data_IF_050209939261
#
_entry.id   IF_050209939261
#
_cell.length_a   1.000
_cell.length_b   1.000
_cell.length_c   1.000
_cell.angle_alpha   90.00
_cell.angle_beta   90.00
_cell.angle_gamma   90.00
#
_symmetry.space_group_name_H-M   'P 1'
#
loop_
_entity.id
_entity.type
_entity.pdbx_description
1 polymer ?
#
# COMPACT_ATOMS: atom_id res chain seq x y z
N UNK A 1 -22.88 61.11 30.93
CA UNK A 1 -21.67 62.05 31.64
C UNK A 1 -21.66 62.32 33.16
N UNK A 2 -20.44 62.47 33.42
CA UNK A 2 -19.10 62.11 32.93
C UNK A 2 -17.73 61.14 32.81
N UNK A 3 -17.50 60.80 31.90
CA UNK A 3 -16.51 61.44 31.02
C UNK A 3 -15.12 60.91 32.30
N UNK A 4 -14.08 60.32 32.18
CA UNK A 4 -12.80 59.85 32.26
C UNK A 4 -12.28 59.72 31.22
N UNK A 5 -11.57 60.40 31.15
CA UNK A 5 -10.44 59.90 29.58
C UNK A 5 -9.08 59.72 29.91
N UNK A 6 -8.38 58.73 29.61
CA UNK A 6 -7.14 58.56 28.62
C UNK A 6 -5.75 58.38 29.88
N UNK A 7 -4.77 57.97 29.82
CA UNK A 7 -3.98 57.62 28.42
C UNK A 7 -3.37 56.56 27.77
N UNK A 8 -3.41 56.25 26.74
CA UNK A 8 -2.74 55.04 26.05
C UNK A 8 -1.30 54.83 26.42
N UNK A 9 -0.95 53.40 26.69
CA UNK A 9 -0.04 53.05 26.70
C UNK A 9 -0.03 52.17 24.89
N UNK A 10 1.15 52.52 24.61
CA UNK A 10 1.57 52.13 22.88
C UNK A 10 2.64 51.38 23.25
N UNK A 11 2.10 49.93 23.27
CA UNK A 11 2.80 48.92 23.29
C UNK A 11 2.67 47.86 22.14
N UNK A 12 2.97 48.75 20.81
CA UNK A 12 3.46 47.64 19.19
C UNK A 12 4.45 46.41 19.71
N UNK A 13 3.69 45.23 19.58
CA UNK A 13 4.47 44.25 19.65
C UNK A 13 4.64 43.94 18.28
N UNK A 14 5.73 44.05 17.69
CA UNK A 14 5.40 44.05 16.55
C UNK A 14 5.25 42.41 15.82
N UNK A 15 4.16 42.30 14.62
CA UNK A 15 3.88 41.23 14.29
C UNK A 15 4.94 40.71 13.44
N UNK A 16 5.25 39.78 14.06
CA UNK A 16 6.59 38.58 13.29
C UNK A 16 6.61 37.89 12.68
N UNK A 17 5.73 38.22 11.31
CA UNK A 17 5.59 37.66 9.75
C UNK A 17 7.12 37.04 10.27
N UNK A 18 7.20 35.75 10.62
CA UNK A 18 8.19 34.93 9.86
C UNK A 18 7.11 34.12 8.72
N UNK A 19 7.61 34.76 7.41
CA UNK A 19 7.59 34.32 6.32
C UNK A 19 8.28 32.98 6.12
N UNK A 20 7.83 31.78 6.78
CA UNK A 20 8.77 30.69 6.43
C UNK A 20 8.80 30.55 4.69
N UNK A 21 10.13 30.94 4.09
CA UNK A 21 10.42 30.86 2.92
C UNK A 21 10.13 29.33 2.38
N UNK A 22 8.79 28.92 2.35
CA UNK A 22 8.48 27.96 1.75
C UNK A 22 9.35 27.28 0.34
N UNK A 23 10.45 26.14 0.65
CA UNK A 23 11.19 25.99 -0.04
C UNK A 23 10.12 25.47 -1.34
N UNK A 24 10.11 25.66 -2.59
CA UNK A 24 9.27 24.65 -3.18
C UNK A 24 9.39 23.51 -3.28
N UNK A 25 9.09 22.79 -2.74
CA UNK A 25 8.87 21.16 -2.89
C UNK A 25 9.11 20.85 -4.29
N UNK A 26 10.46 20.42 -4.63
CA UNK A 26 10.53 20.09 -6.08
C UNK A 26 9.56 19.17 -6.66
N UNK A 27 8.87 19.75 -7.67
CA UNK A 27 7.92 19.00 -8.52
C UNK A 27 8.77 18.03 -8.60
N UNK A 28 8.12 16.83 -8.70
CA UNK A 28 8.64 15.26 -9.26
C UNK A 28 8.25 15.57 -10.39
N UNK A 29 9.32 15.35 -11.13
CA UNK A 29 9.43 15.29 -12.76
C UNK A 29 8.42 14.00 -13.40
N UNK A 30 7.08 14.13 -13.65
CA UNK A 30 6.56 13.42 -13.61
C UNK A 30 6.59 13.16 -14.79
N UNK A 31 6.93 14.79 -15.80
CA UNK A 31 7.05 14.57 -17.14
C UNK A 31 8.33 13.88 -18.27
N UNK A 32 9.78 13.74 -16.83
CA UNK A 32 10.80 13.36 -17.57
C UNK A 32 10.43 11.89 -17.41
N UNK A 33 10.00 11.60 -16.11
CA UNK A 33 9.86 9.65 -15.92
C UNK A 33 8.96 9.14 -17.67
N UNK A 34 7.86 10.30 -17.81
CA UNK A 34 7.14 9.38 -18.59
C UNK A 34 8.08 9.31 -20.11
N UNK A 35 8.87 10.52 -20.36
CA UNK A 35 9.33 10.50 -21.22
C UNK A 35 11.14 9.24 -21.05
N UNK A 36 11.50 9.22 -20.39
CA UNK A 36 12.27 8.12 -19.77
C UNK A 36 11.75 6.53 -20.02
N UNK A 37 10.41 6.54 -19.45
CA UNK A 37 9.90 5.11 -19.45
C UNK A 37 9.47 4.52 -21.15
N UNK A 38 9.12 6.29 -21.99
CA UNK A 38 9.16 6.10 -23.39
C UNK A 38 10.17 5.59 -24.41
N UNK A 39 11.59 6.22 -23.80
CA UNK A 39 12.84 6.03 -24.29
C UNK A 39 13.50 4.30 -23.95
N UNK A 40 12.85 3.74 -22.71
CA UNK A 40 13.07 2.54 -22.40
C UNK A 40 12.08 1.17 -22.94
N UNK A 41 10.73 2.14 -23.60
CA UNK A 41 9.81 1.23 -24.42
C UNK A 41 10.16 1.23 -25.67
N UNK A 42 12.06 1.60 -26.35
CA UNK A 42 12.88 0.70 -27.23
C UNK A 42 12.60 -1.01 -26.76
N UNK A 43 11.89 -1.74 -27.15
CA UNK A 43 11.88 -3.37 -26.85
C UNK A 43 13.74 -3.59 -26.34
N UNK A 44 14.11 -3.58 -25.36
CA UNK A 44 15.32 -3.74 -25.01
C UNK A 44 15.37 -4.88 -25.30
N UNK A 45 16.11 -5.04 -26.03
CA UNK A 45 16.58 -6.82 -26.04
C UNK A 45 17.18 -7.63 -25.27
N UNK A 46 16.66 -8.81 -24.95
CA UNK A 46 16.70 -9.63 -23.97
C UNK A 46 18.06 -9.65 -22.95
N UNK A 47 19.70 -9.42 -24.22
CA UNK A 47 20.93 -8.82 -24.09
C UNK A 47 21.50 -7.97 -23.12
N UNK A 48 20.56 -7.05 -23.29
CA UNK A 48 21.02 -5.91 -22.91
C UNK A 48 21.14 -5.34 -21.29
N UNK A 49 20.04 -5.95 -20.30
CA UNK A 49 20.07 -6.24 -19.24
C UNK A 49 20.35 -7.20 -18.55
N UNK A 50 21.49 -7.44 -18.03
CA UNK A 50 21.87 -8.33 -17.02
C UNK A 50 20.37 -8.76 -16.11
N UNK A 51 19.84 -10.30 -16.22
CA UNK A 51 18.54 -10.56 -15.95
C UNK A 51 18.38 -10.23 -14.45
N UNK A 52 19.31 -9.60 -13.56
CA UNK A 52 19.63 -9.37 -12.36
C UNK A 52 18.88 -7.53 -12.29
N UNK A 53 19.06 -6.85 -13.24
CA UNK A 53 18.46 -5.69 -13.39
C UNK A 53 17.27 -5.71 -13.68
N UNK A 54 16.86 -6.56 -14.60
CA UNK A 54 15.65 -6.98 -15.50
C UNK A 54 14.32 -7.29 -13.89
N UNK A 55 15.15 -8.79 -13.19
CA UNK A 55 14.31 -8.86 -12.05
C UNK A 55 14.31 -7.78 -11.23
N UNK A 56 15.55 -6.64 -11.08
CA UNK A 56 15.00 -5.77 -10.16
C UNK A 56 14.12 -4.97 -10.34
N UNK A 57 13.75 -4.30 -11.94
CA UNK A 57 12.58 -3.72 -12.19
C UNK A 57 11.21 -4.00 -12.15
N UNK A 58 11.63 -5.33 -12.40
CA UNK A 58 10.03 -5.97 -12.73
C UNK A 58 9.46 -6.12 -11.35
N UNK A 59 10.11 -6.73 -10.42
CA UNK A 59 10.07 -6.99 -8.85
C UNK A 59 9.59 -4.75 -8.16
N UNK A 60 10.37 -4.31 -8.91
CA UNK A 60 9.84 -2.83 -8.15
C UNK A 60 8.73 -2.28 -8.64
N UNK A 61 8.47 -2.91 -9.96
CA UNK A 61 7.13 -2.39 -10.77
C UNK A 61 6.08 -2.59 -9.92
N UNK A 62 5.93 -4.11 -9.54
CA UNK A 62 5.12 -4.88 -8.54
C UNK A 62 4.92 -4.66 -6.96
N UNK A 63 6.00 -3.94 -6.74
CA UNK A 63 6.02 -3.70 -5.37
C UNK A 63 5.54 -2.40 -5.49
N UNK A 64 5.60 -1.65 -6.08
CA UNK A 64 4.66 -0.13 -6.02
C UNK A 64 3.62 -0.20 -6.02
N UNK A 65 3.23 -1.20 -7.21
CA UNK A 65 1.75 -1.70 -7.18
C UNK A 65 0.99 -2.24 -5.67
N UNK A 66 1.94 -2.97 -5.54
CA UNK A 66 1.28 -3.93 -4.31
C UNK A 66 1.67 -2.70 -3.27
N UNK A 67 1.97 -1.78 -3.22
CA UNK A 67 2.20 -0.83 -1.74
C UNK A 67 1.01 0.20 -1.86
N UNK A 68 0.40 0.82 -2.99
CA UNK A 68 -0.77 1.60 -3.24
C UNK A 68 -1.95 0.67 -2.89
N UNK A 69 -2.38 -0.72 -3.41
CA UNK A 69 -3.51 -1.30 -2.94
C UNK A 69 -3.60 -2.09 -1.49
N UNK A 70 -1.84 -2.01 -1.10
CA UNK A 70 -1.90 -2.01 0.80
C UNK A 70 -2.11 -1.46 1.49
N UNK A 71 -1.67 -0.13 1.01
CA UNK A 71 -2.48 1.34 1.80
C UNK A 71 -4.17 1.55 1.64
N UNK A 72 -4.63 1.00 0.45
CA UNK A 72 -5.91 1.33 0.57
C UNK A 72 -6.38 0.13 1.20
N UNK A 73 -6.44 -1.01 1.24
CA UNK A 73 -7.34 -2.29 2.13
C UNK A 73 -6.48 -2.07 3.95
N UNK A 74 -5.81 -1.28 4.46
CA UNK A 74 -5.00 -0.81 5.67
C UNK A 74 -5.94 0.27 6.15
N UNK A 75 -6.69 1.14 4.86
CA UNK A 75 -7.21 2.30 5.08
C UNK A 75 -8.45 2.14 5.33
N UNK A 76 -8.99 0.82 4.54
CA UNK A 76 -10.51 0.40 4.53
C UNK A 76 -10.68 -0.04 5.77
N UNK A 77 -9.52 -0.85 6.41
CA UNK A 77 -9.83 -1.89 7.68
C UNK A 77 -9.93 -0.83 8.84
N UNK A 78 -9.27 -0.21 8.99
CA UNK A 78 -8.90 0.82 9.70
C UNK A 78 -9.99 2.00 9.93
N UNK A 79 -10.82 2.10 8.98
CA UNK A 79 -12.15 2.64 9.16
C UNK A 79 -13.22 1.99 9.82
N UNK A 80 -13.34 0.40 8.82
CA UNK A 80 -14.21 -0.54 9.74
C UNK A 80 -14.12 -0.72 11.28
N UNK A 81 -12.82 -1.04 11.44
CA UNK A 81 -12.61 -0.71 12.89
C UNK A 81 -12.95 0.04 13.81
N UNK A 82 -12.78 1.42 13.08
CA UNK A 82 -13.09 2.83 13.98
C UNK A 82 -14.92 2.86 14.37
N UNK A 83 -15.43 2.26 13.01
CA UNK A 83 -16.61 2.54 13.04
C UNK A 83 -17.79 1.31 13.40
N UNK A 84 -16.49 0.25 13.75
CA UNK A 84 -16.88 -0.94 14.21
C UNK A 84 -17.12 -0.64 16.42
N UNK A 85 -16.21 0.28 16.56
CA UNK A 85 -15.98 0.33 17.86
C UNK A 85 -16.62 1.80 18.22
N UNK A 86 -16.97 2.40 17.28
CA UNK A 86 -18.06 3.74 17.23
C UNK A 86 -19.53 3.21 18.09
N UNK A 87 -20.16 2.29 16.66
CA UNK A 87 -21.34 1.84 17.18
C UNK A 87 -20.86 0.90 18.38
N UNK A 88 -20.11 0.23 18.83
CA UNK A 88 -20.31 -0.30 20.43
C UNK A 88 -20.64 0.36 21.51
N UNK A 89 -19.77 1.71 20.99
CA UNK A 89 -19.80 2.76 22.17
C UNK A 89 -21.22 3.50 22.15
N UNK A 90 -21.87 3.88 21.48
CA UNK A 90 -23.10 4.16 21.35
C UNK A 90 -24.44 3.11 21.42
N UNK A 91 -24.43 2.15 21.03
CA UNK A 91 -25.44 1.06 21.01
C UNK A 91 -25.49 0.26 22.96
N UNK A 92 -24.33 0.19 23.36
CA UNK A 92 -23.85 -0.46 24.75
C UNK A 92 -24.14 0.62 25.82
N UNK A 93 -22.86 1.73 25.05
CA UNK A 93 -22.41 2.82 26.53
C UNK A 93 -23.18 4.11 26.54
N UNK A 94 -23.63 4.53 25.52
CA UNK A 94 -24.54 5.73 25.53
C UNK A 94 -25.94 5.59 25.59
N UNK A 95 -26.49 4.66 24.77
CA UNK A 95 -27.58 3.72 24.30
C UNK A 95 -28.40 4.59 23.99
N UNK A 96 -27.69 5.34 22.92
CA UNK A 96 -28.21 6.05 22.17
C UNK A 96 -28.66 5.37 20.68
N UNK A 97 -29.95 5.31 20.63
CA UNK A 97 -30.22 4.48 19.41
C UNK A 97 -30.10 5.26 17.95
N UNK A 98 -30.11 6.09 17.68
CA UNK A 98 -30.06 7.20 16.66
C UNK A 98 -28.76 6.86 16.47
N UNK A 99 -27.49 7.21 17.05
CA UNK A 99 -26.54 7.10 16.99
C UNK A 99 -25.96 6.00 16.20
N UNK A 100 -26.55 4.80 16.92
CA UNK A 100 -26.01 3.43 16.95
C UNK A 100 -26.27 3.21 16.03
N UNK A 101 -27.32 3.15 15.23
CA UNK A 101 -27.94 2.91 14.03
C UNK A 101 -27.17 3.68 13.01
N UNK A 102 -26.76 5.17 12.69
CA UNK A 102 -26.19 5.64 11.92
C UNK A 102 -24.48 5.15 11.55
N UNK A 103 -24.34 4.48 13.28
CA UNK A 103 -22.90 4.01 13.16
C UNK A 103 -22.74 2.69 12.29
N UNK A 104 -23.80 1.89 12.38
CA UNK A 104 -24.48 1.02 11.78
C UNK A 104 -24.42 0.34 10.54
N UNK A 105 -24.79 1.51 10.16
CA UNK A 105 -24.54 1.71 8.15
C UNK A 105 -23.66 2.09 7.81
N UNK A 106 -23.06 3.04 8.64
CA UNK A 106 -21.50 3.18 7.98
C UNK A 106 -20.63 2.54 8.42
N UNK A 107 -20.26 1.26 9.49
CA UNK A 107 -19.87 0.14 9.73
C UNK A 107 -20.03 -0.95 8.24
N UNK A 108 -21.38 -0.82 7.97
CA UNK A 108 -21.28 -1.97 7.04
C UNK A 108 -20.88 -1.69 5.81
N UNK A 109 -21.10 -0.56 5.43
CA UNK A 109 -20.50 0.01 4.35
C UNK A 109 -18.84 0.08 3.97
N UNK A 110 -18.25 0.89 5.13
CA UNK A 110 -16.85 0.10 5.41
C UNK A 110 -16.19 -1.27 5.31
N UNK A 111 -17.07 -2.00 5.85
CA UNK A 111 -16.70 -3.60 5.42
C UNK A 111 -16.95 -4.19 4.59
N UNK A 112 -17.75 -3.47 3.63
CA UNK A 112 -18.20 -4.02 1.76
C UNK A 112 -16.82 -3.50 1.07
N UNK A 113 -16.69 -2.13 1.50
CA UNK A 113 -15.25 -1.55 0.89
C UNK A 113 -13.88 -2.66 1.36
N UNK A 114 -13.65 -2.59 2.50
CA UNK A 114 -12.75 -3.05 2.62
C UNK A 114 -12.57 -4.86 2.21
N UNK A 115 -13.65 -5.62 2.20
CA UNK A 115 -13.78 -6.49 1.42
C UNK A 115 -13.25 -6.36 0.14
N UNK A 116 -13.77 -5.59 -0.55
CA UNK A 116 -13.06 -5.09 -2.09
C UNK A 116 -11.48 -5.20 -2.04
N UNK A 117 -11.55 -4.43 -1.25
CA UNK A 117 -9.66 -3.92 -1.16
C UNK A 117 -8.69 -4.94 -0.97
N UNK A 118 -9.72 -5.89 -0.15
CA UNK A 118 -8.73 -7.19 -0.09
C UNK A 118 -9.06 -7.95 -1.21
N UNK A 119 -10.00 -8.23 -1.67
CA UNK A 119 -9.88 -8.98 -3.07
C UNK A 119 -8.99 -8.02 -4.20
N UNK A 120 -8.73 -6.72 -4.64
CA UNK A 120 -8.38 -6.59 -5.08
C UNK A 120 -6.62 -6.79 -5.19
N UNK A 121 -6.40 -6.41 -3.88
CA UNK A 121 -4.86 -6.69 -3.46
C UNK A 121 -4.47 -8.23 -3.33
N UNK A 122 -5.80 -9.11 -3.57
CA UNK A 122 -5.47 -10.46 -3.89
C UNK A 122 -5.52 -10.80 -5.34
N UNK A 123 -5.70 -9.82 -6.18
CA UNK A 123 -5.88 -10.49 -7.40
C UNK A 123 -4.26 -9.22 -7.99
N UNK A 124 -3.80 -8.73 -7.28
CA UNK A 124 -2.52 -7.77 -7.49
C UNK A 124 -1.24 -8.46 -7.28
N UNK A 125 -0.16 -8.71 -8.16
CA UNK A 125 0.72 -9.65 -8.06
C UNK A 125 1.68 -9.27 -7.25
N UNK A 126 1.97 -10.59 -6.10
CA UNK A 126 3.00 -10.24 -4.81
C UNK A 126 4.44 -9.83 -5.74
N UNK A 127 5.13 -9.04 -5.07
CA UNK A 127 6.49 -8.92 -5.41
C UNK A 127 7.68 -9.66 -4.47
N UNK A 128 7.41 -10.40 -3.91
CA UNK A 128 8.14 -10.70 -2.16
C UNK A 128 7.49 -11.82 -1.47
N UNK A 129 8.21 -12.72 -0.97
CA UNK A 129 7.15 -13.74 -0.29
C UNK A 129 6.50 -13.17 0.94
N UNK A 130 6.89 -12.20 1.26
CA UNK A 130 5.95 -11.50 2.92
C UNK A 130 4.53 -11.38 1.73
N UNK A 131 4.03 -10.99 0.76
CA UNK A 131 3.04 -10.52 0.34
C UNK A 131 2.38 -12.01 -0.25
N UNK A 132 3.07 -13.48 -0.67
CA UNK A 132 2.76 -14.50 -0.89
C UNK A 132 1.85 -14.99 0.77
N UNK A 133 3.02 -15.01 1.89
CA UNK A 133 2.60 -15.11 2.90
C UNK A 133 1.45 -14.21 3.51
N UNK A 134 1.28 -13.24 2.99
CA UNK A 134 0.00 -12.42 3.11
C UNK A 134 -1.29 -12.92 2.69
N UNK A 135 -0.82 -13.44 1.03
CA UNK A 135 -2.95 -13.88 0.72
C UNK A 135 -2.46 -15.16 1.06
N UNK A 136 -1.52 -16.34 1.13
CA UNK A 136 -2.00 -17.40 2.36
C UNK A 136 -2.88 -17.46 3.57
N UNK A 137 -2.47 -16.28 4.34
CA UNK A 137 -3.17 -15.72 5.21
C UNK A 137 -4.61 -15.44 4.90
N UNK A 138 -5.16 -14.06 3.81
CA UNK A 138 -6.54 -14.15 3.58
C UNK A 138 -7.19 -14.76 2.64
N UNK A 139 -6.51 -16.10 2.39
CA UNK A 139 -7.21 -17.54 1.83
C UNK A 139 -8.23 -17.85 3.26
N UNK A 140 -8.20 -18.09 4.35
CA UNK A 140 -8.32 -18.62 5.49
C UNK A 140 -9.74 -17.58 5.92
N UNK A 141 -9.70 -16.29 5.32
CA UNK A 141 -10.38 -15.38 5.85
C UNK A 141 -12.08 -15.70 5.11
N UNK A 142 -12.76 -15.69 5.88
CA UNK A 142 -14.38 -15.67 5.38
C UNK A 142 -14.85 -14.72 4.90
N UNK A 143 -15.84 -15.15 3.84
CA UNK A 143 -16.67 -13.95 3.15
C UNK A 143 -16.01 -12.69 2.19
N UNK A 144 -14.97 -13.33 1.77
CA UNK A 144 -14.40 -12.40 0.70
C UNK A 144 -15.11 -12.63 -0.59
N UNK A 145 -14.97 -11.71 -1.30
CA UNK A 145 -15.66 -11.64 -2.88
C UNK A 145 -14.90 -12.38 -3.94
N UNK A 146 -13.92 -13.07 -3.59
CA UNK A 146 -12.91 -13.88 -4.71
C UNK A 146 -13.34 -15.21 -3.88
N UNK A 147 -13.29 -16.09 -5.12
CA UNK A 147 -13.88 -17.49 -5.39
C UNK A 147 -12.25 -18.15 -4.60
N UNK A 148 -12.41 -19.06 -3.84
CA UNK A 148 -11.06 -19.61 -3.64
C UNK A 148 -9.88 -20.53 -4.67
N UNK A 149 -10.56 -20.71 -5.97
CA UNK A 149 -9.64 -21.36 -7.27
C UNK A 149 -9.34 -19.74 -7.33
N UNK A 150 -9.83 -18.92 -7.30
CA UNK A 150 -9.19 -17.46 -8.27
C UNK A 150 -7.92 -17.28 -7.19
N UNK A 151 -7.97 -17.41 -5.75
CA UNK A 151 -6.76 -17.04 -4.77
C UNK A 151 -5.75 -18.23 -4.97
N UNK A 152 -6.37 -19.08 -5.08
CA UNK A 152 -5.45 -20.31 -5.30
C UNK A 152 -4.29 -20.10 -6.73
N UNK A 153 -5.29 -19.93 -7.40
CA UNK A 153 -4.35 -19.78 -8.74
C UNK A 153 -3.27 -18.09 -8.94
N UNK A 154 -3.89 -17.37 -8.06
CA UNK A 154 -3.15 -16.10 -8.03
C UNK A 154 -1.56 -16.03 -7.26
N UNK A 155 -1.83 -17.15 -6.32
CA UNK A 155 -0.97 -17.94 -5.40
C UNK A 155 0.15 -18.27 -6.47
N UNK A 156 -0.43 -19.27 -7.16
CA UNK A 156 0.66 -20.31 -7.73
C UNK A 156 1.51 -19.09 -8.69
N UNK A 157 0.66 -18.32 -9.34
CA UNK A 157 1.49 -16.91 -10.63
C UNK A 157 2.44 -16.43 -9.47
N UNK A 158 2.28 -15.93 -8.83
CA UNK A 158 3.36 -15.29 -7.92
C UNK A 158 4.30 -15.99 -7.70
N UNK A 159 3.92 -17.09 -6.91
CA UNK A 159 5.32 -18.69 -6.60
C UNK A 159 5.84 -18.41 -7.72
N UNK A 160 5.13 -18.81 -9.35
CA UNK A 160 5.87 -19.12 -10.30
C UNK A 160 7.15 -18.03 -11.09
N UNK A 161 5.75 -16.57 -10.54
CA UNK A 161 7.07 -15.32 -10.70
C UNK A 161 8.08 -15.55 -9.74
N UNK A 162 7.73 -15.39 -8.77
CA UNK A 162 9.34 -15.25 -7.79
C UNK A 162 10.28 -16.62 -8.11
N UNK A 163 10.28 -17.86 -8.45
CA UNK A 163 10.71 -18.62 -8.55
C UNK A 163 11.44 -18.49 -10.05
N UNK A 164 11.18 -17.69 -11.35
CA UNK A 164 11.29 -17.33 -12.72
C UNK A 164 12.23 -16.18 -12.33
N UNK A 165 12.37 -15.37 -11.33
CA UNK A 165 13.11 -14.04 -11.03
C UNK A 165 13.97 -13.86 -9.73
N UNK A 166 14.84 -14.54 -9.33
CA UNK A 166 15.30 -14.59 -8.44
C UNK A 166 16.21 -13.53 -8.42
N UNK A 167 16.52 -13.11 -6.97
CA UNK A 167 17.14 -11.87 -6.30
C UNK A 167 18.88 -12.05 -6.56
N UNK A 168 18.79 -13.10 -6.12
CA UNK A 168 20.11 -13.54 -5.78
C UNK A 168 20.02 -14.32 -7.06
N UNK A 169 21.33 -14.50 -7.74
CA UNK A 169 21.67 -15.67 -8.62
C UNK A 169 22.30 -16.90 -7.67
N UNK A 170 21.68 -18.14 -7.73
CA UNK A 170 22.69 -18.98 -6.41
C UNK A 170 24.42 -18.97 -6.92
N UNK A 171 24.84 -18.83 -6.36
CA UNK A 171 26.63 -18.77 -6.25
C UNK A 171 26.66 -20.31 -6.90
N UNK A 172 27.80 -20.29 -8.29
CA UNK A 172 28.12 -20.88 -9.16
C UNK A 172 28.59 -22.44 -8.68
N UNK A 173 29.18 -22.06 -7.39
CA UNK A 173 29.69 -23.63 -5.97
C UNK A 173 28.48 -24.22 -5.99
N UNK A 174 27.01 -23.73 -5.89
CA UNK A 174 26.02 -25.20 -5.54
C UNK A 174 25.47 -26.11 -7.12
N UNK A 175 25.79 -25.34 -8.58
CA UNK A 175 25.88 -26.35 -9.56
C UNK A 175 27.19 -27.07 -9.56
N UNK A 176 28.04 -27.30 -8.71
CA UNK A 176 28.96 -28.31 -9.05
C UNK A 176 28.60 -29.99 -7.97
N UNK A 177 28.20 -29.13 -6.74
CA UNK A 177 28.12 -30.50 -5.92
C UNK A 177 26.78 -31.35 -6.50
N UNK A 178 25.50 -30.63 -7.06
CA UNK A 178 24.25 -31.36 -7.69
C UNK A 178 24.55 -32.40 -8.67
N UNK A 179 26.18 -32.42 -9.40
CA UNK A 179 26.98 -32.96 -10.58
C UNK A 179 27.66 -33.76 -10.04
N UNK A 180 28.19 -33.92 -8.73
CA UNK A 180 29.31 -34.44 -8.60
C UNK A 180 28.45 -35.96 -7.70
N UNK A 181 27.32 -35.67 -6.70
CA UNK A 181 26.33 -36.38 -6.09
C UNK A 181 25.30 -37.41 -7.34
N UNK A 182 25.76 -37.54 -8.69
CA UNK A 182 24.69 -38.07 -9.39
C UNK A 182 25.84 -39.36 -10.21
N UNK A 183 27.03 -39.15 -9.86
CA UNK A 183 28.66 -40.33 -10.29
C UNK A 183 29.07 -40.42 -9.35
N UNK A 184 28.32 -40.38 -8.00
CA UNK A 184 29.27 -41.33 -6.87
C UNK A 184 28.45 -42.66 -6.79
#
# INVERSE_FOLDING_TARGET
MPNSTVPAAATGLPARSTKAKTRPRPRRRKQDDAAFIANLLEPVLPHELDDFEYNKLARKCLEDAWKDVDARTRHDRAAFEFWDKYWCYYRFHMKDKSKADYAFEQRSSWLADWRKSVAEQLRTAACDSAGLAWKRRMEKEPCLSISREEIDAAIAADEAFLAAHPVRRPSKVAKKSAISDVLG
#
